data_IF_458766558528
#
_entry.id   IF_458766558528
#
_cell.length_a   1.000
_cell.length_b   1.000
_cell.length_c   1.000
_cell.angle_alpha   90.00
_cell.angle_beta   90.00
_cell.angle_gamma   90.00
#
_symmetry.space_group_name_H-M   'P 1'
#
loop_
_entity.id
_entity.type
_entity.pdbx_description
1 polymer ?
#
# COMPACT_ATOMS: atom_id res chain seq x y z
N UNK A 1 9.01 -30.42 17.71
CA UNK A 1 8.30 -29.71 18.01
C UNK A 1 8.36 -28.26 17.70
N UNK A 2 9.40 -27.73 17.26
CA UNK A 2 9.62 -26.30 16.77
C UNK A 2 9.22 -26.15 15.52
N UNK A 3 9.25 -26.54 14.37
CA UNK A 3 8.06 -26.53 13.27
C UNK A 3 6.19 -25.90 13.21
N UNK A 4 6.15 -26.61 14.03
CA UNK A 4 4.30 -26.43 14.52
C UNK A 4 4.14 -24.58 14.76
N UNK A 5 4.82 -24.27 15.84
CA UNK A 5 4.80 -23.00 16.66
C UNK A 5 5.34 -21.97 15.38
N UNK A 6 6.48 -21.96 14.33
CA UNK A 6 6.55 -21.40 13.33
C UNK A 6 5.30 -20.45 12.57
N UNK A 7 4.50 -22.11 11.97
CA UNK A 7 3.62 -21.90 11.43
C UNK A 7 2.19 -21.65 11.75
N UNK A 8 2.11 -21.84 13.22
CA UNK A 8 0.61 -20.86 13.75
C UNK A 8 1.32 -19.19 13.66
N UNK A 9 2.16 -18.95 14.32
CA UNK A 9 2.90 -17.34 14.19
C UNK A 9 2.70 -16.88 12.43
N UNK A 10 3.02 -17.32 11.48
CA UNK A 10 2.80 -16.70 10.41
C UNK A 10 1.44 -16.65 9.90
N UNK A 11 0.69 -17.01 10.52
CA UNK A 11 -0.76 -16.88 10.43
C UNK A 11 -1.13 -16.00 11.31
N UNK A 12 -1.23 -15.69 12.40
CA UNK A 12 -1.38 -14.67 13.21
C UNK A 12 -0.74 -13.58 12.32
N UNK A 13 0.51 -13.36 12.04
CA UNK A 13 0.90 -12.02 11.48
C UNK A 13 0.04 -11.86 10.05
N UNK A 14 0.03 -13.16 9.56
CA UNK A 14 -0.89 -12.58 8.24
C UNK A 14 -2.24 -11.68 8.39
N UNK A 15 -3.33 -12.17 9.65
CA UNK A 15 -4.25 -11.79 9.87
C UNK A 15 -4.02 -10.60 10.68
N UNK A 16 -2.98 -9.95 11.28
CA UNK A 16 -2.90 -9.00 11.57
C UNK A 16 -2.80 -8.40 10.40
N UNK A 17 -2.05 -8.32 9.58
CA UNK A 17 -1.94 -7.43 8.49
C UNK A 17 -2.77 -7.57 7.20
N UNK A 18 -3.37 -8.15 7.52
CA UNK A 18 -4.85 -7.92 6.83
C UNK A 18 -5.87 -6.78 7.32
N UNK A 19 -5.87 -7.17 8.85
CA UNK A 19 -7.13 -5.92 9.59
C UNK A 19 -6.07 -4.48 8.95
N UNK A 20 -4.81 -4.74 9.29
CA UNK A 20 -4.49 -3.48 8.84
C UNK A 20 -4.62 -3.06 7.66
N UNK A 21 -4.50 -3.87 6.74
CA UNK A 21 -4.84 -3.75 5.39
C UNK A 21 -6.52 -2.72 5.13
N UNK A 22 -7.30 -3.26 5.42
CA UNK A 22 -8.79 -2.69 5.88
C UNK A 22 -8.47 -1.83 6.40
N UNK A 23 -7.92 -1.22 7.70
CA UNK A 23 -7.96 0.10 8.24
C UNK A 23 -7.33 0.85 7.11
N UNK A 24 -6.45 0.61 6.61
CA UNK A 24 -5.46 1.38 5.48
C UNK A 24 -6.37 2.08 4.32
N UNK A 25 -7.41 0.75 3.76
CA UNK A 25 -8.44 1.51 2.81
C UNK A 25 -8.90 1.95 3.11
N UNK A 26 -9.81 1.78 4.20
CA UNK A 26 -10.87 2.84 5.21
C UNK A 26 -10.12 4.16 4.83
N UNK A 27 -9.12 4.39 5.73
CA UNK A 27 -8.42 5.49 5.95
C UNK A 27 -8.43 6.46 3.99
N UNK A 28 -7.55 5.64 3.37
CA UNK A 28 -8.11 6.39 2.12
C UNK A 28 -8.89 6.80 1.81
N UNK A 29 -10.05 5.85 2.10
CA UNK A 29 -11.85 6.32 1.15
C UNK A 29 -11.72 7.11 2.13
N UNK A 30 -11.86 7.71 3.10
CA UNK A 30 -12.59 8.84 4.18
C UNK A 30 -10.98 10.08 3.52
N UNK A 31 -9.93 10.31 3.21
CA UNK A 31 -9.58 10.91 2.48
C UNK A 31 -10.22 11.19 0.86
N UNK A 32 -10.77 10.39 0.16
CA UNK A 32 -11.35 10.47 -0.76
C UNK A 32 -12.38 11.47 -0.59
N UNK A 33 -13.11 11.20 0.40
CA UNK A 33 -14.57 11.57 0.46
C UNK A 33 -14.34 12.36 1.14
N UNK A 34 -14.07 13.12 2.22
CA UNK A 34 -14.06 14.05 3.35
C UNK A 34 -13.27 15.31 3.01
N UNK A 35 -12.12 14.99 1.49
CA UNK A 35 -11.60 16.51 1.00
C UNK A 35 -12.77 16.96 -0.14
N UNK A 36 -14.21 15.79 0.02
CA UNK A 36 -14.95 16.41 -1.15
C UNK A 36 -14.27 15.28 -2.55
N UNK A 37 -14.99 15.16 -3.30
CA UNK A 37 -15.12 14.22 -4.86
C UNK A 37 -13.81 15.72 -5.88
N UNK A 38 -12.66 15.00 -5.90
CA UNK A 38 -11.85 15.83 -6.62
C UNK A 38 -12.55 16.17 -7.98
N UNK A 39 -12.07 17.53 -8.04
CA UNK A 39 -12.61 18.77 -9.41
C UNK A 39 -11.63 18.14 -10.69
N UNK A 40 -12.01 17.00 -11.08
CA UNK A 40 -10.78 16.71 -12.33
C UNK A 40 -10.81 17.14 -13.22
N UNK A 41 -11.25 18.43 -13.60
CA UNK A 41 -11.58 19.60 -14.40
C UNK A 41 -10.13 20.51 -13.79
N UNK A 42 -9.73 20.51 -12.93
CA UNK A 42 -8.95 21.28 -12.65
C UNK A 42 -7.55 20.69 -12.06
N UNK A 43 -7.29 19.90 -12.11
CA UNK A 43 -6.30 19.02 -11.84
C UNK A 43 -5.33 19.07 -12.69
N UNK A 44 -3.94 19.65 -12.57
CA UNK A 44 -2.63 19.35 -12.77
C UNK A 44 -2.20 18.22 -13.19
N UNK A 45 -1.62 18.37 -13.79
CA UNK A 45 -0.79 17.20 -14.19
C UNK A 45 0.05 15.97 -13.18
N UNK A 46 0.63 16.77 -12.60
CA UNK A 46 1.08 16.00 -10.97
C UNK A 46 0.16 15.51 -10.23
N UNK A 47 -0.95 16.06 -10.12
CA UNK A 47 -2.12 15.56 -9.25
C UNK A 47 -2.59 14.31 -9.95
N UNK A 48 -2.81 14.50 -10.81
CA UNK A 48 -3.32 13.40 -12.22
C UNK A 48 -2.08 11.80 -11.78
N UNK A 49 -1.04 12.10 -12.02
CA UNK A 49 0.08 10.86 -11.79
C UNK A 49 0.06 10.62 -10.09
N UNK A 50 0.65 11.56 -9.45
CA UNK A 50 -0.04 11.11 -7.85
C UNK A 50 -1.43 10.68 -7.64
N UNK A 51 -2.36 10.88 -8.04
CA UNK A 51 -4.06 10.26 -7.57
C UNK A 51 -3.67 8.46 -8.53
N UNK A 52 -3.20 8.47 -9.30
CA UNK A 52 -2.85 7.40 -10.25
C UNK A 52 -2.71 6.22 -9.67
N UNK A 53 -0.75 6.71 -8.73
CA UNK A 53 -0.13 5.72 -7.67
C UNK A 53 -0.93 5.59 -6.81
N UNK A 54 -1.98 6.98 -5.65
CA UNK A 54 -2.43 6.48 -4.58
C UNK A 54 -3.76 5.83 -5.19
N UNK A 55 -4.07 5.54 -6.58
CA UNK A 55 -5.38 4.25 -6.56
C UNK A 55 -4.62 2.85 -6.95
N UNK A 56 -3.07 3.05 -7.55
CA UNK A 56 -1.84 2.04 -7.39
C UNK A 56 -2.09 1.51 -6.19
N UNK A 57 -1.54 2.22 -5.02
CA UNK A 57 -1.56 1.38 -3.73
C UNK A 57 -2.48 1.05 -3.18
N UNK A 58 -3.85 1.38 -3.24
CA UNK A 58 -5.43 1.04 -3.43
C UNK A 58 -5.76 -0.35 -3.75
N UNK A 59 -5.55 -0.51 -5.14
CA UNK A 59 -5.43 -2.00 -5.83
C UNK A 59 -4.28 -2.82 -4.97
N UNK A 60 -2.83 -2.28 -4.81
CA UNK A 60 -2.26 -3.26 -4.19
C UNK A 60 -2.55 -3.90 -2.68
N UNK A 61 -3.06 -2.98 -1.93
CA UNK A 61 -4.07 -3.38 -0.43
C UNK A 61 -4.78 -4.45 -0.92
N UNK A 62 -5.89 -3.95 -1.87
CA UNK A 62 -7.17 -4.81 -2.26
C UNK A 62 -6.75 -6.20 -2.56
N UNK A 63 -5.76 -6.33 -4.00
CA UNK A 63 -5.27 -7.66 -4.54
C UNK A 63 -4.41 -8.62 -3.63
N UNK A 64 -3.66 -8.03 -2.86
CA UNK A 64 -2.96 -8.83 -1.57
C UNK A 64 -3.91 -9.87 -1.03
N UNK A 65 -5.13 -9.36 -0.96
CA UNK A 65 -6.09 -10.60 -0.51
C UNK A 65 -5.95 -11.52 -1.42
N UNK A 66 -6.23 -11.57 -2.84
CA UNK A 66 -5.90 -12.64 -3.39
C UNK A 66 -4.83 -13.46 -3.91
N UNK A 67 -3.37 -12.34 -3.93
CA UNK A 67 -2.44 -12.73 -4.16
C UNK A 67 -1.35 -12.17 -3.15
N UNK A 68 -1.06 -12.36 -2.58
CA UNK A 68 -0.13 -12.20 -1.62
C UNK A 68 1.28 -11.42 -2.60
N UNK A 69 1.97 -11.75 -3.22
CA UNK A 69 2.66 -11.15 -4.19
C UNK A 69 2.76 -10.48 -5.13
N UNK A 70 1.29 -10.69 -5.59
CA UNK A 70 1.77 -9.47 -6.49
C UNK A 70 0.93 -8.37 -6.04
N UNK A 71 0.04 -8.64 -5.47
CA UNK A 71 -0.50 -7.42 -4.94
C UNK A 71 0.49 -6.49 -3.85
N UNK A 72 1.78 -7.38 -3.46
CA UNK A 72 2.67 -6.79 -2.22
C UNK A 72 3.73 -5.75 -3.47
N UNK A 73 3.39 -6.27 -4.78
CA UNK A 73 4.22 -5.75 -5.75
C UNK A 73 3.80 -4.57 -6.28
N UNK A 74 2.45 -4.69 -6.40
CA UNK A 74 1.95 -3.47 -6.89
C UNK A 74 2.20 -2.43 -5.68
N UNK A 75 1.63 -2.72 -4.71
CA UNK A 75 1.78 -1.72 -3.32
C UNK A 75 2.89 -1.36 -3.66
N UNK A 76 4.28 -1.74 -3.55
CA UNK A 76 5.41 -1.41 -3.55
C UNK A 76 5.88 -0.32 -4.68
N UNK A 77 5.80 -0.36 -5.52
CA UNK A 77 6.01 0.00 -6.71
C UNK A 77 5.08 1.26 -6.95
N UNK A 78 3.94 1.32 -6.53
CA UNK A 78 2.93 2.57 -6.23
C UNK A 78 3.42 3.26 -5.31
N UNK A 79 3.26 2.92 -4.37
CA UNK A 79 4.35 3.39 -3.14
C UNK A 79 5.92 4.32 -3.42
N UNK A 80 6.71 3.75 -4.22
CA UNK A 80 7.44 4.32 -4.35
C UNK A 80 7.70 5.19 -5.50
N UNK A 81 6.83 5.23 -7.02
CA UNK A 81 6.41 6.05 -8.11
C UNK A 81 5.94 7.21 -6.83
N UNK A 82 4.90 6.93 -6.43
CA UNK A 82 4.62 8.46 -5.40
C UNK A 82 5.08 9.18 -4.77
N UNK A 83 6.22 8.62 -4.03
CA UNK A 83 7.17 9.26 -3.37
C UNK A 83 8.47 10.08 -4.49
N UNK A 84 8.59 9.44 -5.45
CA UNK A 84 9.74 9.61 -6.70
C UNK A 84 9.04 10.54 -7.35
N UNK A 85 7.87 10.24 -7.62
CA UNK A 85 7.50 11.87 -8.44
C UNK A 85 6.57 12.81 -8.23
N UNK A 86 6.59 12.87 -6.54
CA UNK A 86 6.40 13.90 -5.66
C UNK A 86 7.59 14.61 -5.29
N UNK A 87 8.90 13.83 -5.06
CA UNK A 87 10.34 14.84 -4.91
C UNK A 87 10.94 15.18 -6.41
N UNK A 88 10.59 14.50 -7.71
CA UNK A 88 10.98 14.90 -9.10
C UNK A 88 10.01 15.93 -9.16
N UNK A 89 8.62 16.46 -8.65
CA UNK A 89 8.05 17.49 -9.59
C UNK A 89 8.10 18.75 -7.99
N UNK A 90 8.30 18.55 -6.92
CA UNK A 90 8.06 19.51 -6.15
C UNK A 90 9.65 19.81 -5.49
N UNK A 91 10.58 19.53 -5.91
CA UNK A 91 11.73 19.01 -5.04
C UNK A 91 11.63 18.66 -3.29
N UNK A 92 10.45 18.63 -2.82
CA UNK A 92 10.98 17.85 -1.74
C UNK A 92 9.86 16.60 -1.64
N UNK A 93 10.64 15.66 -0.52
CA UNK A 93 10.32 14.46 -0.96
C UNK A 93 9.15 14.27 0.35
N UNK A 94 9.22 14.84 1.09
CA UNK A 94 8.70 14.70 2.38
C UNK A 94 6.49 15.01 2.18
N UNK A 95 5.94 13.66 2.46
CA UNK A 95 4.83 14.11 1.72
C UNK A 95 3.99 13.20 3.11
N UNK A 96 4.58 13.15 4.20
CA UNK A 96 4.28 12.76 5.65
C UNK A 96 4.23 11.17 6.78
N UNK A 97 4.58 11.09 7.74
CA UNK A 97 4.66 10.06 7.80
C UNK A 97 3.71 8.34 7.70
N UNK A 98 2.51 8.67 7.18
CA UNK A 98 1.84 7.69 7.05
C UNK A 98 2.19 7.33 5.96
N UNK A 99 2.38 7.68 4.73
CA UNK A 99 2.32 7.06 3.28
C UNK A 99 3.83 6.52 3.25
N UNK A 100 4.80 6.19 4.78
CA UNK A 100 5.40 5.29 4.39
C UNK A 100 4.86 3.72 5.55
N UNK A 101 3.70 3.88 5.57
CA UNK A 101 3.26 2.56 6.15
C UNK A 101 3.17 1.65 4.83
N UNK A 102 2.53 2.17 3.46
CA UNK A 102 2.08 1.54 2.52
C UNK A 102 3.42 0.72 2.33
N UNK A 103 4.65 1.12 2.11
CA UNK A 103 5.66 0.15 1.23
C UNK A 103 6.06 -0.92 2.31
N UNK A 104 6.03 -0.04 3.70
CA UNK A 104 6.00 -1.25 4.43
C UNK A 104 5.12 -2.48 4.88
N UNK A 105 4.06 -2.24 4.62
CA UNK A 105 3.06 -3.19 4.26
C UNK A 105 3.59 -4.13 3.81
N UNK A 106 3.88 -3.19 2.46
CA UNK A 106 4.11 -4.28 1.00
C UNK A 106 5.03 -4.84 1.00
N UNK A 107 5.88 -4.64 1.44
CA UNK A 107 7.29 -5.28 2.00
C UNK A 107 7.01 -5.97 2.83
N UNK A 108 6.22 -6.22 3.78
CA UNK A 108 6.39 -7.44 5.08
C UNK A 108 4.86 -8.28 4.03
N UNK A 109 4.09 -8.11 3.25
CA UNK A 109 3.41 -9.39 2.54
C UNK A 109 4.22 -9.96 1.57
N UNK A 110 5.41 -8.54 0.85
CA UNK A 110 6.27 -9.86 0.11
C UNK A 110 7.15 -10.89 0.68
N UNK A 111 7.79 -10.94 1.89
CA UNK A 111 8.43 -11.77 2.76
C UNK A 111 7.96 -12.81 3.20
N UNK A 112 6.15 -12.68 3.52
CA UNK A 112 5.23 -13.29 4.01
C UNK A 112 4.93 -14.67 3.01
N UNK A 113 5.06 -14.04 1.67
CA UNK A 113 4.65 -14.63 0.23
C UNK A 113 5.86 -15.48 0.02
N UNK A 114 6.77 -15.12 0.11
CA UNK A 114 7.88 -15.82 -0.29
C UNK A 114 7.87 -17.32 1.13
N UNK A 115 7.45 -17.16 2.30
CA UNK A 115 7.26 -18.43 3.21
C UNK A 115 6.49 -19.48 2.78
N UNK A 116 5.91 -18.75 1.70
CA UNK A 116 4.21 -19.69 1.66
C UNK A 116 4.75 -21.04 0.26
N UNK A 117 5.68 -20.49 -0.31
CA UNK A 117 6.28 -21.69 -1.44
C UNK A 117 6.82 -22.49 -0.47
N UNK A 118 6.41 -23.48 -0.17
CA UNK A 118 7.40 -24.80 0.57
C UNK A 118 6.19 -25.71 0.37
#
# INVERSE_FOLDING_TARGET
MSKRKSISNIIYIRCIFRVITLLLLLLMLMFIFGEGLPDFSNFSFREVILFLCFLGMATGLVYVWFNERIGSFILLISSILFWLINLLLTGNPWLGWFLLVYPIIGFIFFILSRKSIK
#
